data_IF_232532986300
#
_entry.id   IF_232532986300
#
_cell.length_a   1.000
_cell.length_b   1.000
_cell.length_c   1.000
_cell.angle_alpha   90.00
_cell.angle_beta   90.00
_cell.angle_gamma   90.00
#
_symmetry.space_group_name_H-M   'P 1'
#
loop_
_entity.id
_entity.type
_entity.pdbx_description
1 polymer ?
#
# COMPACT_ATOMS: atom_id res chain seq x y z
N UNK A 1 28.77 -6.98 9.41
CA UNK A 1 28.67 -5.72 9.00
C UNK A 1 27.02 -4.98 9.12
N UNK A 2 27.07 -3.82 9.65
CA UNK A 2 25.52 -3.04 9.78
C UNK A 2 24.52 -3.39 8.38
N UNK A 3 23.43 -3.85 8.99
CA UNK A 3 22.84 -4.20 7.77
C UNK A 3 21.41 -3.18 7.52
N UNK A 4 20.93 -2.43 7.04
CA UNK A 4 19.57 -1.57 7.12
C UNK A 4 18.03 -2.12 6.54
N UNK A 5 17.08 -1.54 6.87
CA UNK A 5 15.78 -2.01 6.06
C UNK A 5 15.53 0.02 6.04
N UNK A 6 15.01 -0.04 4.96
CA UNK A 6 14.59 1.48 4.36
C UNK A 6 13.22 0.96 4.29
N UNK A 7 12.44 1.38 4.83
CA UNK A 7 10.77 1.27 4.60
C UNK A 7 10.55 2.47 3.69
N UNK A 8 9.93 1.95 2.18
CA UNK A 8 9.78 3.11 1.23
C UNK A 8 8.54 3.26 1.44
N UNK A 9 7.70 4.62 2.24
CA UNK A 9 6.49 4.97 1.45
C UNK A 9 6.31 5.65 0.60
N UNK A 10 4.88 5.88 -0.30
CA UNK A 10 4.65 6.67 -1.29
C UNK A 10 4.86 7.83 -0.57
N UNK A 11 4.16 8.75 0.42
CA UNK A 11 4.09 9.63 0.69
C UNK A 11 2.53 10.18 0.37
N UNK A 12 2.43 11.54 1.33
CA UNK A 12 0.78 12.01 0.95
C UNK A 12 0.39 13.58 1.43
N UNK A 13 -0.20 14.13 0.83
CA UNK A 13 -0.70 15.89 0.54
C UNK A 13 -1.52 15.85 2.58
N UNK A 14 -1.84 14.46 2.57
CA UNK A 14 -2.86 14.50 3.85
C UNK A 14 -1.92 13.97 5.55
N UNK A 15 -1.94 14.85 6.44
CA UNK A 15 -1.32 14.48 7.78
C UNK A 15 -2.00 13.00 8.24
N UNK A 16 -3.41 12.79 8.20
CA UNK A 16 -3.69 11.20 8.53
C UNK A 16 -3.14 10.34 8.03
N UNK A 17 -2.80 10.66 6.98
CA UNK A 17 -2.43 9.88 5.91
C UNK A 17 -0.50 9.03 6.70
N UNK A 18 -0.01 10.12 6.65
CA UNK A 18 1.54 10.35 7.07
C UNK A 18 1.51 9.39 8.61
N UNK A 19 0.25 10.00 9.53
CA UNK A 19 0.54 9.53 10.49
C UNK A 19 -0.08 7.96 10.54
N UNK A 20 -0.55 7.86 9.58
CA UNK A 20 -1.12 6.30 9.87
C UNK A 20 -0.22 5.22 9.28
N UNK A 21 0.21 5.76 7.79
CA UNK A 21 2.03 5.04 7.42
C UNK A 21 3.10 4.94 8.58
N UNK A 22 2.90 6.12 9.84
CA UNK A 22 4.34 6.49 10.07
C UNK A 22 3.90 5.51 11.67
N UNK A 23 2.93 4.88 11.98
CA UNK A 23 2.02 4.16 12.54
C UNK A 23 2.48 2.81 12.56
N UNK A 24 2.78 2.01 11.12
CA UNK A 24 3.16 1.00 10.56
C UNK A 24 4.42 0.59 10.84
N UNK A 25 5.34 2.32 10.55
CA UNK A 25 6.57 2.49 10.43
C UNK A 25 7.17 1.76 11.69
N UNK A 26 6.21 2.61 13.14
CA UNK A 26 6.76 1.94 14.43
C UNK A 26 6.90 0.72 14.78
N UNK A 27 5.41 0.06 14.21
CA UNK A 27 5.34 -1.10 14.54
C UNK A 27 6.49 -2.12 13.60
N UNK A 28 7.51 -1.82 12.43
CA UNK A 28 7.95 -2.37 11.94
C UNK A 28 9.36 -2.31 12.25
N UNK A 29 9.43 -1.11 12.45
CA UNK A 29 11.14 -1.16 13.24
C UNK A 29 11.08 -2.05 14.91
N UNK A 30 10.19 -1.94 15.75
CA UNK A 30 10.16 -2.50 17.34
C UNK A 30 9.98 -4.27 16.41
N UNK A 31 9.67 -4.51 15.15
CA UNK A 31 9.85 -6.20 14.93
C UNK A 31 11.37 -6.38 14.46
N UNK A 32 12.19 -5.53 14.07
CA UNK A 32 13.29 -5.74 13.43
C UNK A 32 15.05 -4.91 13.90
N UNK A 33 14.71 -3.98 14.67
CA UNK A 33 15.73 -3.26 15.33
C UNK A 33 16.64 -4.15 16.11
N UNK A 34 16.37 -5.63 16.41
CA UNK A 34 17.48 -6.49 17.01
C UNK A 34 18.49 -6.31 16.19
N UNK A 35 18.18 -6.54 14.94
CA UNK A 35 18.77 -7.09 13.55
C UNK A 35 19.63 -6.04 12.49
N UNK A 36 18.38 -5.15 12.72
CA UNK A 36 18.78 -3.98 11.30
C UNK A 36 18.61 -2.86 12.08
N UNK A 37 19.39 -1.93 11.52
CA UNK A 37 18.90 -0.13 11.42
C UNK A 37 17.91 -0.04 10.55
N UNK A 38 16.52 0.33 10.98
CA UNK A 38 15.83 0.38 10.11
C UNK A 38 15.26 2.11 10.40
N UNK A 39 15.09 2.62 9.15
CA UNK A 39 14.29 3.66 9.14
C UNK A 39 13.58 3.87 7.50
N UNK A 40 13.15 4.96 8.09
CA UNK A 40 11.58 5.27 6.43
C UNK A 40 12.19 6.18 5.39
N UNK A 41 11.42 6.28 4.56
CA UNK A 41 11.22 7.62 3.89
C UNK A 41 10.38 7.78 2.80
N UNK A 42 10.13 8.91 2.53
CA UNK A 42 8.81 8.85 1.08
C UNK A 42 9.28 9.17 -0.61
N UNK A 43 8.70 8.40 -1.24
CA UNK A 43 8.83 9.05 -2.31
C UNK A 43 8.61 10.88 -2.97
N UNK A 44 7.39 11.00 -2.33
CA UNK A 44 6.77 12.43 -2.75
C UNK A 44 6.16 12.76 -1.69
N UNK A 45 5.96 14.15 -1.85
CA UNK A 45 5.60 15.21 -0.56
C UNK A 45 6.28 15.47 0.53
N UNK A 46 6.37 14.43 1.47
CA UNK A 46 6.65 13.99 2.65
C UNK A 46 7.78 14.63 3.28
N UNK A 47 8.14 14.53 4.12
CA UNK A 47 10.16 14.42 4.93
C UNK A 47 9.76 13.67 6.03
N UNK A 48 11.00 12.17 6.08
CA UNK A 48 12.15 12.51 5.39
C UNK A 48 11.62 11.64 3.81
N UNK A 49 12.67 12.10 3.09
CA UNK A 49 12.74 11.64 1.61
C UNK A 49 13.95 10.19 1.75
N UNK A 50 13.43 9.43 0.55
CA UNK A 50 14.43 8.32 0.88
C UNK A 50 16.22 8.48 0.76
N UNK A 51 16.20 9.44 -0.06
CA UNK A 51 17.91 10.06 0.05
C UNK A 51 18.51 10.53 1.81
N UNK A 52 17.61 11.25 2.23
CA UNK A 52 17.78 11.59 3.62
C UNK A 52 17.81 10.51 4.57
N UNK A 53 17.30 9.03 4.16
CA UNK A 53 16.93 8.05 5.14
C UNK A 53 18.41 7.33 4.77
N UNK A 54 18.70 6.88 3.31
CA UNK A 54 19.75 6.11 2.81
C UNK A 54 21.43 6.88 3.92
N UNK A 55 21.42 8.27 3.50
CA UNK A 55 21.95 8.82 4.02
C UNK A 55 22.73 8.82 5.01
N UNK A 56 21.31 9.06 5.93
CA UNK A 56 21.68 8.88 7.49
C UNK A 56 22.39 7.05 8.19
N UNK A 57 21.46 6.18 7.14
CA UNK A 57 21.64 4.99 7.60
C UNK A 57 23.65 4.16 7.18
N UNK A 58 23.91 4.97 5.96
CA UNK A 58 25.03 5.07 5.59
C UNK A 58 26.36 5.79 6.31
N UNK A 59 25.93 7.17 7.25
CA UNK A 59 26.63 7.84 8.08
C UNK A 59 26.58 6.93 9.53
N UNK A 60 25.82 6.13 9.94
CA UNK A 60 25.62 5.26 10.68
C UNK A 60 26.24 3.46 10.45
N UNK A 61 26.99 3.14 9.51
CA UNK A 61 27.98 2.44 8.99
C UNK A 61 27.41 1.32 8.46
N UNK A 62 26.04 1.52 7.92
CA UNK A 62 25.11 0.93 7.19
C UNK A 62 25.76 0.52 5.85
N UNK A 63 26.28 -0.45 5.19
CA UNK A 63 26.70 -0.58 3.36
C UNK A 63 25.75 -1.59 2.85
N UNK A 64 24.65 -2.30 3.72
CA UNK A 64 23.84 -3.31 2.70
C UNK A 64 22.55 -2.75 3.77
N UNK A 65 21.46 -2.39 2.54
CA UNK A 65 20.37 -1.79 2.53
C UNK A 65 19.05 -2.45 1.71
N UNK A 66 17.95 -3.34 2.58
CA UNK A 66 16.98 -3.66 2.13
C UNK A 66 16.04 -2.99 1.76
N UNK A 67 15.47 -2.48 0.46
CA UNK A 67 14.53 -1.35 0.27
C UNK A 67 13.18 -2.23 0.09
N UNK A 68 12.10 -1.86 1.31
CA UNK A 68 10.67 -2.80 1.70
C UNK A 68 9.95 -1.50 0.85
N UNK A 69 9.31 -1.60 -0.06
CA UNK A 69 7.86 -0.83 -0.30
C UNK A 69 6.55 -0.87 0.08
N UNK A 70 6.41 -0.13 1.07
CA UNK A 70 4.93 0.05 1.85
C UNK A 70 3.78 0.14 0.58
N UNK A 71 3.52 -0.73 -0.42
CA UNK A 71 2.30 -1.07 -1.47
C UNK A 71 2.33 -2.25 -1.86
N UNK A 72 0.77 -2.10 -1.77
CA UNK A 72 0.18 -3.20 -2.12
C UNK A 72 0.05 -4.30 -3.29
N UNK A 73 0.08 -3.08 -4.52
CA UNK A 73 0.00 -3.59 -5.64
C UNK A 73 0.84 -2.56 -6.46
N UNK A 74 1.42 -3.19 -7.94
CA UNK A 74 2.25 -2.68 -8.25
C UNK A 74 2.00 -1.89 -9.43
N UNK A 75 1.56 -0.72 -9.06
CA UNK A 75 1.62 0.68 -10.06
C UNK A 75 3.16 1.07 -10.52
N UNK A 76 2.85 2.18 -11.34
CA UNK A 76 4.38 2.91 -11.71
C UNK A 76 5.50 2.94 -10.68
N UNK A 77 4.91 3.18 -9.39
CA UNK A 77 5.49 4.15 -8.29
C UNK A 77 6.67 2.56 -8.16
N UNK A 78 6.09 1.55 -7.71
CA UNK A 78 6.38 -0.15 -7.96
C UNK A 78 7.59 -0.45 -8.50
N UNK A 79 7.32 -0.32 -9.78
CA UNK A 79 7.85 -0.78 -11.23
C UNK A 79 8.67 0.38 -11.98
N UNK A 80 8.83 1.82 -11.32
CA UNK A 80 9.93 2.86 -12.36
C UNK A 80 10.04 3.63 -11.32
N UNK A 81 9.65 4.90 -10.64
CA UNK A 81 9.89 5.63 -9.18
C UNK A 81 10.80 5.13 -8.46
N UNK A 82 10.34 3.92 -8.05
CA UNK A 82 11.19 3.65 -6.67
C UNK A 82 12.52 2.59 -6.84
N UNK A 83 12.45 2.00 -7.85
CA UNK A 83 13.43 1.42 -8.59
C UNK A 83 14.59 2.36 -9.28
N UNK A 84 14.03 3.55 -9.58
CA UNK A 84 14.93 5.06 -10.28
C UNK A 84 15.84 5.38 -9.13
N UNK A 85 14.73 5.92 -8.01
CA UNK A 85 15.39 6.09 -6.79
C UNK A 85 16.42 5.74 -6.01
N UNK A 86 16.15 4.02 -5.88
CA UNK A 86 17.47 3.75 -5.15
C UNK A 86 18.44 3.38 -6.44
N UNK A 87 18.05 3.18 -7.54
CA UNK A 87 19.22 2.71 -7.94
C UNK A 87 20.50 4.34 -8.28
N UNK A 88 19.73 5.11 -7.76
CA UNK A 88 20.29 6.65 -8.04
C UNK A 88 20.99 6.82 -7.00
N UNK A 89 20.40 6.49 -5.97
CA UNK A 89 20.99 6.40 -4.73
C UNK A 89 22.36 5.61 -4.36
N UNK A 90 22.40 4.68 -5.08
CA UNK A 90 23.19 3.37 -5.20
C UNK A 90 24.35 4.36 -5.53
N UNK A 91 24.46 5.21 -6.73
CA UNK A 91 25.59 5.46 -7.58
C UNK A 91 26.41 7.10 -6.33
N UNK A 92 25.68 7.03 -5.27
CA UNK A 92 26.44 7.89 -4.46
C UNK A 92 27.74 7.83 -3.44
N UNK A 93 28.01 6.48 -3.09
CA UNK A 93 28.13 5.74 -2.36
C UNK A 93 28.90 4.48 -3.03
N UNK A 94 29.98 4.37 -3.50
CA UNK A 94 30.50 2.91 -4.58
C UNK A 94 30.28 1.86 -3.64
N UNK A 95 30.76 1.52 -1.85
CA UNK A 95 30.85 0.34 -1.20
C UNK A 95 29.09 0.69 -0.21
N UNK A 96 27.98 1.07 -1.24
CA UNK A 96 26.64 1.04 -0.64
C UNK A 96 25.87 -0.36 -1.70
N UNK A 97 25.27 -1.06 -1.21
CA UNK A 97 24.66 -1.71 -2.03
C UNK A 97 23.32 -1.58 -1.71
N UNK A 98 22.38 -1.42 -2.15
CA UNK A 98 20.82 -1.94 -1.90
C UNK A 98 19.76 -2.64 -2.75
N UNK A 99 19.29 -3.21 -1.94
CA UNK A 99 18.70 -4.11 -2.68
C UNK A 99 17.03 -4.17 -2.35
N UNK A 100 16.31 -4.11 -3.32
CA UNK A 100 14.57 -3.93 -3.03
C UNK A 100 13.61 -5.02 -3.30
N UNK A 101 12.69 -5.20 -2.11
CA UNK A 101 11.74 -6.15 -2.56
C UNK A 101 10.50 -6.00 -3.38
N UNK A 102 10.02 -6.79 -3.71
CA UNK A 102 8.73 -6.47 -4.15
C UNK A 102 7.96 -6.17 -3.20
N UNK A 103 6.77 -5.40 -4.03
CA UNK A 103 5.55 -5.26 -3.54
C UNK A 103 4.70 -6.27 -2.96
N UNK A 104 3.96 -5.96 -1.93
CA UNK A 104 2.95 -7.36 -1.18
C UNK A 104 2.33 -7.97 -1.97
N UNK A 105 2.11 -7.31 -2.98
CA UNK A 105 1.16 -7.99 -3.69
C UNK A 105 0.15 -9.03 -3.84
N UNK A 106 -0.32 -10.35 -4.14
CA UNK A 106 -0.81 -11.40 -4.14
C UNK A 106 -0.36 -12.00 -3.09
N UNK A 107 -0.36 -12.30 -1.81
CA UNK A 107 0.24 -13.20 -0.71
C UNK A 107 -0.57 -13.79 -0.25
N UNK A 108 -0.59 -15.19 0.33
CA UNK A 108 -1.33 -15.93 1.52
C UNK A 108 -1.69 -15.02 2.73
N UNK A 109 -0.54 -14.20 3.31
CA UNK A 109 -1.19 -13.78 4.71
C UNK A 109 -1.98 -12.59 4.14
N UNK A 110 -1.95 -11.84 3.01
CA UNK A 110 -3.09 -10.97 2.78
C UNK A 110 -4.05 -11.27 2.52
N UNK A 111 -4.45 -12.85 2.02
CA UNK A 111 -5.77 -13.81 1.97
C UNK A 111 -6.17 -13.98 3.56
N UNK A 112 -5.09 -14.42 4.11
CA UNK A 112 -5.87 -14.90 5.37
C UNK A 112 -6.13 -13.10 6.22
N UNK A 113 -5.60 -12.10 5.89
CA UNK A 113 -6.06 -11.35 6.40
C UNK A 113 -7.86 -10.75 6.30
N UNK A 114 -7.77 -10.83 4.51
CA UNK A 114 -8.85 -10.37 4.20
C UNK A 114 -10.28 -11.13 4.85
N UNK A 115 -9.62 -12.87 4.81
CA UNK A 115 -10.76 -13.66 5.57
C UNK A 115 -11.17 -13.40 7.17
N UNK A 116 -9.75 -13.03 8.02
CA UNK A 116 -10.06 -12.56 9.64
C UNK A 116 -11.01 -11.37 9.15
N UNK A 117 -11.12 -10.28 8.20
CA UNK A 117 -11.38 -9.20 8.23
C UNK A 117 -13.25 -9.22 8.02
N UNK A 118 -13.35 -10.16 6.98
CA UNK A 118 -14.51 -10.31 6.57
C UNK A 118 -15.40 -11.17 7.57
N UNK A 119 -14.53 -12.83 8.27
CA UNK A 119 -15.00 -13.21 9.43
C UNK A 119 -15.47 -12.32 10.56
N UNK A 120 -14.46 -11.57 10.58
CA UNK A 120 -14.92 -10.44 11.79
C UNK A 120 -16.15 -9.27 11.88
N UNK A 121 -16.72 -9.18 10.74
CA UNK A 121 -17.72 -8.13 10.39
C UNK A 121 -18.85 -9.66 10.62
N UNK A 122 -18.53 -10.40 9.65
CA UNK A 122 -20.02 -11.57 9.66
C UNK A 122 -20.54 -11.97 10.85
N UNK A 123 -19.48 -11.68 11.92
CA UNK A 123 -19.72 -12.39 13.35
C UNK A 123 -20.29 -11.31 14.20
N UNK A 124 -20.78 -9.89 13.62
CA UNK A 124 -21.04 -8.81 14.54
C UNK A 124 -22.92 -8.92 13.50
N UNK A 125 -23.12 -9.30 12.56
CA UNK A 125 -24.04 -9.40 11.76
C UNK A 125 -25.65 -10.51 11.95
N UNK A 126 -26.14 -10.59 11.55
CA UNK A 126 -27.38 -11.92 11.41
C UNK A 126 -26.72 -12.82 10.78
N UNK A 127 -26.99 -13.88 10.97
CA UNK A 127 -26.15 -15.13 10.17
C UNK A 127 -27.03 -15.00 8.88
N UNK A 128 -26.08 -15.41 7.88
CA UNK A 128 -26.75 -15.26 6.34
C UNK A 128 -25.63 -16.59 5.74
N UNK A 129 -26.52 -17.35 4.68
CA UNK A 129 -25.56 -18.04 3.65
C UNK A 129 -25.22 -17.28 3.00
N UNK A 130 -23.77 -17.14 2.54
CA UNK A 130 -22.50 -16.70 1.99
C UNK A 130 -23.36 -17.02 0.43
N UNK A 131 -23.76 -18.02 -0.34
CA UNK A 131 -24.49 -17.73 -1.28
C UNK A 131 -25.20 -17.44 -1.53
N UNK A 132 -26.46 -16.51 -0.56
CA UNK A 132 -27.39 -15.18 -0.34
C UNK A 132 -26.60 -14.36 0.01
N UNK A 133 -24.87 -13.85 -0.68
CA UNK A 133 -23.92 -13.00 0.45
C UNK A 133 -23.07 -12.59 -1.35
N UNK A 134 -22.95 -11.31 -2.06
CA UNK A 134 -22.21 -10.95 -2.66
C UNK A 134 -20.92 -10.04 -1.91
N UNK A 135 -19.88 -10.63 -2.40
CA UNK A 135 -18.45 -9.94 -2.22
C UNK A 135 -18.31 -8.70 -3.06
N UNK A 136 -17.76 -7.36 -2.71
CA UNK A 136 -16.74 -6.58 -3.64
C UNK A 136 -15.23 -6.59 -2.94
N UNK A 137 -14.31 -6.71 -3.05
CA UNK A 137 -12.91 -6.40 -3.07
C UNK A 137 -12.77 -5.16 -3.95
N UNK A 138 -12.57 -4.37 -2.75
CA UNK A 138 -11.80 -3.05 -3.45
C UNK A 138 -10.53 -2.53 -3.50
N UNK A 139 -9.81 -1.86 -4.32
CA UNK A 139 -8.69 -2.00 -4.51
C UNK A 139 -8.60 -0.27 -4.91
N UNK A 140 -7.29 0.31 -5.18
CA UNK A 140 -7.10 1.34 -5.58
C UNK A 140 -7.71 1.82 -6.69
N UNK A 141 -7.35 0.68 -7.61
CA UNK A 141 -7.45 0.87 -9.68
C UNK A 141 -6.45 1.70 -9.83
N UNK A 142 -5.67 1.50 -10.82
CA UNK A 142 -4.85 1.80 -11.85
C UNK A 142 -4.80 1.74 -13.44
N UNK A 143 -4.00 2.75 -13.77
CA UNK A 143 -4.16 2.37 -15.46
C UNK A 143 -3.27 1.59 -15.90
N UNK A 144 -2.13 0.66 -14.73
CA UNK A 144 -1.59 -0.30 -15.02
C UNK A 144 -2.58 -1.98 -14.62
N UNK A 145 -2.75 -2.19 -16.13
CA UNK A 145 -3.82 -3.66 -15.77
C UNK A 145 -3.46 -4.78 -15.16
N UNK A 146 -1.96 -5.06 -14.28
CA UNK A 146 -1.54 -5.98 -14.01
C UNK A 146 -1.59 -5.94 -12.65
N UNK A 147 -1.62 -4.43 -11.83
CA UNK A 147 -2.22 -4.12 -10.60
C UNK A 147 -3.59 -4.50 -10.51
N UNK A 148 -4.17 -4.10 -11.15
CA UNK A 148 -5.70 -4.52 -11.39
C UNK A 148 -5.87 -5.67 -11.53
N UNK A 149 -5.12 -6.34 -11.91
CA UNK A 149 -5.24 -8.03 -11.95
C UNK A 149 -5.29 -8.80 -11.11
N UNK A 150 -3.82 -8.33 -9.91
CA UNK A 150 -3.92 -8.61 -8.78
C UNK A 150 -4.69 -9.01 -7.92
N UNK A 151 -6.35 -7.60 -8.22
CA UNK A 151 -7.11 -7.39 -6.72
C UNK A 151 -8.36 -8.67 -7.78
N UNK A 152 -8.24 -8.38 -9.07
CA UNK A 152 -9.42 -9.61 -9.78
C UNK A 152 -9.04 -10.87 -8.87
N UNK A 153 -7.22 -11.22 -8.68
CA UNK A 153 -6.80 -12.54 -8.28
C UNK A 153 -7.31 -12.90 -7.35
N UNK A 154 -7.43 -11.89 -6.17
CA UNK A 154 -7.61 -11.91 -4.66
C UNK A 154 -8.91 -12.46 -4.77
N UNK A 155 -9.95 -11.30 -5.43
CA UNK A 155 -11.17 -11.51 -5.06
C UNK A 155 -11.49 -12.98 -5.53
N UNK A 156 -11.27 -13.07 -6.83
CA UNK A 156 -11.65 -14.59 -7.31
C UNK A 156 -11.16 -16.13 -6.14
N UNK A 157 -9.83 -15.81 -5.42
CA UNK A 157 -9.32 -16.60 -4.27
C UNK A 157 -10.55 -16.74 -2.90
N UNK A 158 -10.59 -15.36 -2.90
CA UNK A 158 -11.90 -15.52 -1.90
C UNK A 158 -13.38 -15.52 -2.15
N UNK A 159 -13.47 -14.93 -3.48
CA UNK A 159 -14.98 -15.84 -3.71
C UNK A 159 -14.79 -17.07 -3.62
N UNK A 160 -14.79 -17.99 -4.17
CA UNK A 160 -14.43 -19.37 -4.68
C UNK A 160 -13.86 -20.21 -2.82
N UNK A 161 -13.02 -19.59 -2.71
CA UNK A 161 -12.17 -20.41 -1.61
C UNK A 161 -13.37 -19.97 -0.28
N UNK A 162 -14.19 -18.74 0.07
CA UNK A 162 -15.23 -18.96 0.90
C UNK A 162 -16.68 -18.92 0.98
N UNK A 163 -17.25 -19.38 -0.55
CA UNK A 163 -18.67 -19.72 -0.86
C UNK A 163 -19.31 -18.53 -1.01
N UNK A 164 -18.82 -17.45 -1.34
CA UNK A 164 -19.85 -16.28 -1.99
C UNK A 164 -20.70 -16.65 -3.09
N UNK A 165 -21.88 -16.03 -2.95
CA UNK A 165 -22.86 -16.20 -4.13
C UNK A 165 -22.52 -15.65 -5.58
N UNK A 166 -21.94 -14.76 -5.45
CA UNK A 166 -21.06 -13.85 -6.45
C UNK A 166 -20.03 -13.04 -6.03
N UNK A 167 -19.04 -12.61 -6.93
CA UNK A 167 -18.74 -11.30 -5.83
C UNK A 167 -17.82 -11.03 -7.25
N UNK A 168 -17.16 -9.23 -7.14
CA UNK A 168 -16.46 -8.80 -8.24
C UNK A 168 -15.59 -8.09 -7.52
N UNK A 169 -14.95 -7.16 -8.37
CA UNK A 169 -14.03 -5.68 -7.86
C UNK A 169 -15.15 -4.30 -8.52
N UNK A 170 -14.47 -3.61 -7.03
CA UNK A 170 -14.19 -1.90 -7.64
C UNK A 170 -13.23 -1.34 -6.87
N UNK A 171 -13.21 -0.37 -7.96
CA UNK A 171 -12.12 0.87 -7.90
C UNK A 171 -11.97 1.78 -7.12
N UNK A 172 -11.29 2.50 -6.64
CA UNK A 172 -11.87 4.02 -5.94
C UNK A 172 -10.70 4.88 -6.97
N UNK A 173 -9.60 4.76 -7.76
CA UNK A 173 -8.97 5.39 -8.20
C UNK A 173 -9.32 5.31 -10.43
N UNK A 174 -8.61 5.14 -10.91
CA UNK A 174 -8.79 5.50 -12.25
C UNK A 174 -9.69 3.94 -13.53
N UNK A 175 -9.07 2.75 -12.95
CA UNK A 175 -10.23 1.76 -13.24
C UNK A 175 -11.17 1.54 -13.16
N UNK A 176 -11.93 0.53 -13.69
CA UNK A 176 -13.62 0.17 -13.83
C UNK A 176 -13.63 -0.81 -13.55
N UNK A 177 -14.58 -1.35 -13.40
CA UNK A 177 -15.96 0.11 -12.60
C UNK A 177 -15.36 0.14 -11.35
N UNK A 178 -15.54 1.57 -10.77
CA UNK A 178 -15.30 2.42 -9.95
C UNK A 178 -16.19 1.88 -8.60
N UNK A 179 -15.85 2.20 -7.57
CA UNK A 179 -16.69 1.57 -6.31
C UNK A 179 -18.68 1.97 -6.64
N UNK A 180 -18.82 3.32 -7.05
CA UNK A 180 -20.43 3.35 -7.31
C UNK A 180 -21.03 2.48 -7.99
N UNK A 181 -20.35 2.00 -8.96
CA UNK A 181 -20.80 1.49 -10.30
C UNK A 181 -21.05 0.31 -9.74
N UNK A 182 -19.94 -0.20 -8.93
CA UNK A 182 -19.61 -1.53 -8.67
C UNK A 182 -21.02 -1.94 -7.85
N UNK A 183 -21.22 -1.22 -6.71
CA UNK A 183 -22.45 -1.38 -6.21
C UNK A 183 -24.11 -1.15 -6.65
N UNK A 184 -23.82 -0.14 -7.35
CA UNK A 184 -25.14 -0.30 -8.86
C UNK A 184 -25.05 -1.50 -9.13
N UNK A 185 -24.33 -1.93 -10.12
CA UNK A 185 -24.33 -3.24 -10.58
C UNK A 185 -24.59 -4.32 -9.64
N UNK A 186 -24.16 -4.69 -8.61
CA UNK A 186 -24.84 -5.43 -7.65
C UNK A 186 -25.83 -5.36 -7.01
N UNK A 187 -26.56 -4.53 -6.62
CA UNK A 187 -27.73 -4.18 -6.70
C UNK A 187 -28.71 -4.27 -7.40
N UNK A 188 -28.56 -4.54 -8.28
CA UNK A 188 -29.60 -4.91 -9.94
C UNK A 188 -29.70 -6.91 -9.74
N UNK A 189 -28.47 -7.28 -9.08
CA UNK A 189 -28.43 -8.78 -9.05
C UNK A 189 -29.11 -9.11 -7.75
N UNK A 190 -29.48 -8.28 -7.09
CA UNK A 190 -30.81 -8.67 -5.51
C UNK A 190 -30.12 -9.76 -5.12
N UNK A 191 -28.83 -9.57 -4.17
CA UNK A 191 -27.92 -10.42 -3.61
C UNK A 191 -28.82 -9.75 -1.78
N UNK A 192 -28.99 -10.20 -1.12
CA UNK A 192 -29.58 -10.12 0.68
C UNK A 192 -28.75 -9.15 0.97
N UNK A 193 -27.41 -9.42 0.89
CA UNK A 193 -26.15 -8.77 1.64
C UNK A 193 -25.10 -8.83 0.87
N UNK A 194 -24.28 -7.21 0.34
CA UNK A 194 -22.95 -7.13 0.08
C UNK A 194 -22.00 -6.93 1.18
N UNK A 195 -20.94 -7.81 1.24
CA UNK A 195 -20.15 -7.38 1.66
C UNK A 195 -18.98 -6.51 1.11
N UNK A 196 -18.61 -5.10 1.71
CA UNK A 196 -17.30 -4.40 1.11
C UNK A 196 -15.97 -4.39 1.42
N UNK A 197 -14.97 -5.25 1.22
CA UNK A 197 -13.51 -5.26 1.57
C UNK A 197 -12.38 -4.58 0.67
N UNK A 198 -12.31 -3.37 1.56
CA UNK A 198 -10.80 -2.74 1.17
C UNK A 198 -9.29 -2.90 1.17
N UNK A 199 -9.06 -3.62 0.46
CA UNK A 199 -7.35 -3.72 0.23
C UNK A 199 -6.79 -2.32 0.15
N UNK A 200 -6.46 -2.16 1.14
CA UNK A 200 -5.66 -0.75 2.26
C UNK A 200 -5.49 -1.17 3.59
N UNK A 201 -3.91 -0.06 3.69
CA UNK A 201 -3.49 -0.62 5.30
C UNK A 201 -4.21 0.13 5.72
N UNK A 202 -4.69 1.30 5.38
CA UNK A 202 -5.66 2.30 6.68
C UNK A 202 -6.55 3.24 5.69
N UNK A 203 -7.16 3.62 6.88
CA UNK A 203 -8.02 5.21 6.69
C UNK A 203 -7.66 6.30 6.20
N UNK A 204 -7.99 6.50 5.31
CA UNK A 204 -8.22 8.42 5.05
C UNK A 204 -8.86 8.46 3.90
N UNK A 205 -8.85 9.55 2.89
CA UNK A 205 -9.63 10.17 1.87
C UNK A 205 -10.26 9.09 0.96
N UNK A 206 -9.73 8.14 0.48
CA UNK A 206 -10.02 7.39 -0.43
C UNK A 206 -10.61 6.64 0.21
N UNK A 207 -10.42 5.68 1.46
CA UNK A 207 -11.14 4.62 1.81
C UNK A 207 -12.51 5.22 2.75
N UNK A 208 -12.26 6.72 3.43
CA UNK A 208 -13.46 7.50 3.68
C UNK A 208 -14.45 7.73 2.48
N UNK A 209 -14.18 8.05 1.31
CA UNK A 209 -15.15 7.96 -0.23
C UNK A 209 -15.81 6.67 -0.38
N UNK A 210 -14.93 5.60 0.11
CA UNK A 210 -15.25 3.93 -0.12
C UNK A 210 -16.67 3.94 0.91
N UNK A 211 -16.24 4.18 2.47
CA UNK A 211 -17.14 3.83 3.19
C UNK A 211 -18.69 5.05 2.55
N UNK A 212 -18.29 6.44 2.47
CA UNK A 212 -19.48 7.29 2.47
C UNK A 212 -20.38 6.35 1.21
N UNK A 213 -19.34 6.09 -0.04
CA UNK A 213 -20.61 5.24 -1.28
C UNK A 213 -21.22 3.98 -0.46
N UNK A 214 -20.77 3.64 0.65
CA UNK A 214 -21.08 2.26 0.66
C UNK A 214 -22.70 2.06 2.10
N UNK A 215 -22.28 3.77 2.78
CA UNK A 215 -23.50 4.06 3.89
C UNK A 215 -24.53 4.73 2.57
N UNK A 216 -24.09 5.49 1.52
CA UNK A 216 -25.45 5.80 0.66
C UNK A 216 -26.08 4.62 0.25
N UNK A 217 -25.40 3.80 -0.36
CA UNK A 217 -26.46 3.07 -1.29
C UNK A 217 -26.96 1.80 -0.09
N UNK A 218 -26.27 1.80 1.29
CA UNK A 218 -27.38 1.49 2.36
C UNK A 218 -28.73 1.79 2.25
N UNK A 219 -28.55 2.94 2.70
CA UNK A 219 -29.46 3.52 3.16
C UNK A 219 -30.58 3.76 1.81
N UNK A 220 -30.32 3.94 0.67
CA UNK A 220 -31.00 3.44 -0.75
C UNK A 220 -32.36 2.32 -0.90
N UNK A 221 -31.08 1.09 -0.65
CA UNK A 221 -31.10 -0.36 -0.83
C UNK A 221 -32.39 -1.10 0.06
N UNK A 222 -32.95 -1.59 -0.46
CA UNK A 222 -33.45 -2.94 0.52
C UNK A 222 -32.84 -4.18 1.06
N UNK A 223 -31.26 -3.82 0.20
CA UNK A 223 -30.74 -5.13 0.88
C UNK A 223 -29.70 -4.40 1.58
N UNK A 224 -28.60 -5.24 2.68
CA UNK A 224 -27.82 -5.08 3.62
C UNK A 224 -26.24 -4.53 2.51
N UNK A 225 -25.83 -3.48 2.55
CA UNK A 225 -24.47 -3.58 2.53
C UNK A 225 -23.38 -3.04 3.30
N UNK A 226 -22.37 -3.62 4.11
CA UNK A 226 -21.62 -3.62 5.09
C UNK A 226 -20.38 -3.65 4.44
N UNK A 227 -19.24 -2.62 4.89
CA UNK A 227 -18.19 -2.77 4.64
C UNK A 227 -16.84 -3.21 5.76
N UNK A 228 -15.82 -3.86 5.50
CA UNK A 228 -15.00 -4.43 6.66
C UNK A 228 -14.36 -3.21 7.32
N UNK A 229 -12.91 -3.27 8.34
CA UNK A 229 -11.58 -2.19 8.43
C UNK A 229 -10.77 -2.64 7.72
N UNK A 230 -9.94 -1.41 7.30
CA UNK A 230 -9.12 -2.11 6.70
C UNK A 230 -7.44 -2.97 7.17
N UNK A 231 -6.85 -3.11 6.67
CA UNK A 231 -6.23 -4.11 7.59
C UNK A 231 -5.14 -3.53 8.71
N UNK A 232 -5.08 -2.44 7.89
CA UNK A 232 -4.10 -1.81 9.62
C UNK A 232 -2.53 -2.24 9.37
N UNK A 233 -2.14 -2.42 10.87
CA UNK A 233 -0.71 -2.87 11.66
C UNK A 233 -1.30 -5.21 12.04
N UNK A 234 -1.84 -4.98 11.36
CA UNK A 234 -2.36 -6.67 11.54
C UNK A 234 -1.05 -7.71 11.85
N UNK A 235 -0.90 -8.24 12.56
CA UNK A 235 0.78 -9.75 12.51
C UNK A 235 0.73 -10.29 10.90
N UNK A 236 -0.35 -10.44 10.35
CA UNK A 236 -0.58 -11.15 9.02
C UNK A 236 0.06 -10.10 7.91
N UNK A 237 0.01 -8.77 8.25
CA UNK A 237 1.08 -7.46 7.34
C UNK A 237 2.42 -7.65 8.13
N UNK A 238 2.57 -7.71 8.78
CA UNK A 238 3.73 -7.64 9.50
C UNK A 238 4.65 -9.42 8.86
N UNK A 239 4.14 -10.22 8.84
CA UNK A 239 4.65 -11.24 8.33
C UNK A 239 4.76 -11.21 6.60
N UNK A 240 3.86 -10.64 6.16
CA UNK A 240 3.81 -10.44 4.50
C UNK A 240 5.38 -9.26 4.78
N UNK A 241 5.55 -8.36 5.08
CA UNK A 241 6.92 -7.74 4.97
C UNK A 241 7.76 -8.76 5.56
N UNK A 242 7.99 -10.03 6.41
CA UNK A 242 8.87 -10.53 6.64
C UNK A 242 9.18 -11.62 5.10
N UNK A 243 8.40 -12.14 4.49
CA UNK A 243 9.00 -12.74 3.29
C UNK A 243 9.10 -11.80 2.64
N UNK A 244 8.76 -10.50 2.23
CA UNK A 244 9.49 -9.39 1.39
C UNK A 244 10.92 -8.75 2.15
N UNK A 245 11.52 -9.52 3.13
CA UNK A 245 12.58 -9.27 3.50
C UNK A 245 13.80 -10.42 3.03
N UNK A 246 13.21 -11.34 3.38
CA UNK A 246 13.88 -12.91 2.91
C UNK A 246 13.89 -12.44 1.64
N UNK A 247 13.04 -12.12 0.73
CA UNK A 247 12.97 -12.33 -0.40
C UNK A 247 14.40 -11.39 -1.01
N UNK A 248 14.39 -9.88 -0.27
CA UNK A 248 15.03 -8.68 -0.91
C UNK A 248 16.35 -9.27 -0.25
N UNK A 249 16.50 -10.48 0.85
CA UNK A 249 18.38 -10.90 0.91
C UNK A 249 18.59 -12.13 0.11
N UNK A 250 17.67 -12.69 -0.65
CA UNK A 250 18.06 -13.95 -1.00
C UNK A 250 18.10 -13.29 -2.38
N UNK A 251 17.98 -12.34 -2.92
CA UNK A 251 18.09 -11.74 -4.48
C UNK A 251 16.65 -12.57 -5.20
N UNK A 252 15.70 -12.77 -4.63
CA UNK A 252 14.38 -13.53 -5.08
C UNK A 252 13.36 -12.94 -5.21
N UNK A 253 13.56 -11.26 -4.94
CA UNK A 253 12.44 -10.26 -5.47
C UNK A 253 11.76 -10.15 -6.91
N UNK A 254 11.67 -11.19 -7.15
CA UNK A 254 11.27 -11.29 -8.65
C UNK A 254 10.06 -10.60 -8.97
N UNK A 255 10.45 -9.26 -9.30
CA UNK A 255 8.99 -8.72 -9.65
C UNK A 255 8.61 -9.52 -11.23
N UNK A 256 7.03 -9.22 -11.83
CA UNK A 256 6.41 -9.70 -12.33
C UNK A 256 6.88 -9.60 -13.98
N UNK A 257 8.29 -9.40 -14.03
CA UNK A 257 9.06 -8.82 -15.19
C UNK A 257 8.23 -10.07 -16.91
N UNK A 258 8.00 -11.10 -16.60
CA UNK A 258 6.96 -12.05 -17.57
C UNK A 258 5.97 -11.30 -18.34
N UNK A 259 5.36 -10.30 -17.43
CA UNK A 259 4.08 -9.51 -18.14
C UNK A 259 4.36 -8.26 -17.36
N UNK A 260 4.74 -7.61 -17.04
CA UNK A 260 5.17 -6.22 -17.48
C UNK A 260 5.45 -5.83 -18.04
N UNK A 261 4.05 -4.95 -18.82
CA UNK A 261 4.25 -3.94 -19.81
C UNK A 261 5.13 -2.87 -20.40
N UNK A 262 6.53 -2.79 -19.21
CA UNK A 262 7.77 -2.41 -19.29
C UNK A 262 8.77 -2.95 -20.01
N UNK A 263 8.68 -4.42 -19.75
CA UNK A 263 9.90 -5.57 -20.25
C UNK A 263 9.35 -6.45 -21.26
N UNK A 264 8.21 -6.52 -21.19
CA UNK A 264 7.27 -7.60 -22.13
C UNK A 264 6.58 -6.97 -23.13
N UNK A 265 6.26 -7.51 -24.54
CA UNK A 265 5.14 -6.95 -25.46
C UNK A 265 3.63 -7.59 -24.66
N UNK A 266 3.13 -6.78 -23.74
CA UNK A 266 1.54 -6.72 -23.83
C UNK A 266 0.46 -5.99 -24.52
N UNK A 267 -0.61 -7.23 -24.71
CA UNK A 267 -1.05 -6.46 -26.25
C UNK A 267 -1.84 -5.16 -25.22
N UNK A 268 -2.09 -3.98 -26.31
CA UNK A 268 -2.34 -2.85 -25.99
C UNK A 268 -1.39 -1.83 -25.15
N UNK A 269 -0.22 -1.94 -25.15
CA UNK A 269 1.06 -1.40 -24.45
C UNK A 269 2.07 -1.27 -24.93
N UNK A 270 2.11 -1.70 -26.23
CA UNK A 270 3.39 -1.37 -27.39
C UNK A 270 4.35 -0.75 -27.12
N UNK A 271 3.70 0.29 -26.95
CA UNK A 271 4.67 1.79 -26.45
C UNK A 271 5.27 1.95 -25.53
N UNK A 272 5.24 1.05 -24.39
CA UNK A 272 5.91 0.84 -23.14
C UNK A 272 6.94 -0.62 -23.56
N UNK A 273 7.00 -1.22 -24.13
CA UNK A 273 8.29 -1.97 -24.26
C UNK A 273 9.33 -1.38 -24.49
N UNK A 274 10.46 -1.42 -23.76
CA UNK A 274 11.80 -1.19 -23.45
C UNK A 274 11.89 0.58 -23.07
N UNK A 275 10.85 0.89 -22.60
CA UNK A 275 11.53 1.98 -21.82
C UNK A 275 11.96 2.51 -21.03
N UNK A 276 12.62 3.42 -20.69
CA UNK A 276 13.83 3.69 -19.82
C UNK A 276 12.64 3.44 -18.36
N UNK A 277 13.82 3.98 -17.06
CA UNK A 277 13.05 3.65 -15.78
C UNK A 277 13.62 5.48 -15.59
N UNK A 278 11.77 6.10 -15.35
CA UNK A 278 12.02 7.38 -14.97
C UNK A 278 11.53 7.81 -13.85
N UNK A 279 11.93 8.83 -12.80
CA UNK A 279 11.65 9.28 -11.87
C UNK A 279 10.50 10.18 -12.14
N UNK A 280 9.04 10.40 -12.15
CA UNK A 280 7.69 10.98 -12.46
C UNK A 280 7.53 11.86 -11.46
N UNK A 281 8.17 11.52 -9.98
CA UNK A 281 7.79 11.86 -8.95
C UNK A 281 8.69 12.96 -8.41
N UNK A 282 9.84 13.63 -8.95
CA UNK A 282 11.08 14.12 -8.99
C UNK A 282 10.21 15.95 -8.61
N UNK A 283 9.62 16.20 -9.44
CA UNK A 283 8.65 17.84 -9.11
C UNK A 283 7.88 18.09 -7.96
N UNK A 284 7.53 16.63 -6.79
CA UNK A 284 6.77 16.78 -5.65
C UNK A 284 7.52 16.77 -4.66
N UNK A 285 8.85 15.88 -4.53
CA UNK A 285 9.75 14.86 -3.88
C UNK A 285 10.03 16.46 -2.97
N UNK A 286 9.61 15.88 -1.44
CA UNK A 286 9.57 16.96 -0.30
C UNK A 286 9.50 18.10 0.07
N UNK A 287 8.22 18.17 -0.91
CA UNK A 287 7.55 20.11 -1.20
C UNK A 287 6.55 20.37 -0.27
N UNK A 288 6.54 19.48 0.98
CA UNK A 288 5.65 20.13 2.04
C UNK A 288 7.06 20.33 3.03
N UNK A 289 6.86 21.71 3.42
CA UNK A 289 8.12 22.51 4.34
C UNK A 289 7.80 22.15 5.58
N UNK A 290 6.86 21.49 6.24
CA UNK A 290 6.63 21.11 7.51
C UNK A 290 7.46 19.88 7.70
N UNK A 291 8.34 19.86 8.47
CA UNK A 291 9.34 19.13 9.00
C UNK A 291 8.24 18.26 10.21
N UNK A 292 8.19 17.31 9.23
CA UNK A 292 7.58 16.37 9.74
C UNK A 292 7.93 15.90 11.58
N UNK A 293 7.30 15.68 12.43
CA UNK A 293 7.88 15.45 13.93
C UNK A 293 7.81 13.66 13.89
N UNK A 294 9.11 13.13 13.92
CA UNK A 294 9.68 11.94 13.97
C UNK A 294 8.88 10.68 15.49
N UNK A 295 8.79 9.62 15.02
CA UNK A 295 7.89 8.73 15.67
C UNK A 295 9.14 8.31 17.29
N UNK A 296 8.55 9.09 18.43
CA UNK A 296 9.40 8.82 19.71
C UNK A 296 10.61 9.99 20.04
N UNK A 297 10.35 10.95 19.26
CA UNK A 297 11.00 12.24 19.71
C UNK A 297 10.40 13.18 20.18
N UNK A 298 10.28 13.66 21.85
CA UNK A 298 10.05 14.91 22.54
C UNK A 298 11.04 16.10 22.54
N UNK A 299 10.67 16.92 21.69
CA UNK A 299 11.58 17.98 21.41
C UNK A 299 11.56 18.61 22.70
N UNK A 300 12.84 18.69 23.70
CA UNK A 300 12.81 19.93 24.68
C UNK A 300 12.23 21.24 24.34
N UNK A 301 11.29 22.11 24.83
CA UNK A 301 10.52 23.29 24.09
C UNK A 301 11.63 23.80 23.88
N UNK A 302 11.28 25.06 23.06
CA UNK A 302 10.73 26.27 22.55
C UNK A 302 9.83 26.49 21.71
N UNK A 303 8.73 27.08 22.21
CA UNK A 303 7.44 27.09 21.51
C UNK A 303 7.01 27.47 20.47
N UNK A 304 5.98 26.88 19.33
CA UNK A 304 5.78 27.63 18.42
C UNK A 304 4.78 28.35 18.44
N UNK A 305 4.77 28.99 19.33
CA UNK A 305 4.27 29.80 19.79
C UNK A 305 4.85 31.29 19.10
N UNK A 306 6.00 31.53 19.13
CA UNK A 306 7.21 32.19 18.55
C UNK A 306 7.24 32.77 17.26
N UNK A 307 7.21 31.42 16.70
CA UNK A 307 6.96 31.13 15.16
C UNK A 307 6.07 32.21 14.34
N UNK A 308 4.46 31.72 15.14
CA UNK A 308 3.29 32.07 14.63
C UNK A 308 3.51 33.79 14.83
N UNK A 309 4.03 34.21 15.51
CA UNK A 309 4.06 35.95 16.10
C UNK A 309 5.44 36.44 14.80
N UNK A 310 6.57 35.46 14.91
CA UNK A 310 6.93 36.33 13.39
C UNK A 310 6.80 36.15 12.08
N UNK A 311 5.48 35.40 11.76
CA UNK A 311 5.55 34.81 10.59
C UNK A 311 6.39 34.24 9.76
N UNK A 312 7.38 33.27 10.15
CA UNK A 312 8.09 32.13 9.65
C UNK A 312 7.66 31.00 10.44
#
# INVERSE_FOLDING_TARGET
MKEGILLCGHGSRRAAAVTSFKRLVTVLKERYEDKYEVDYGFLEFNHPTYEAAVERMYLNGVRKIYALPVILFAGSHAKNDIPFELNTLQTYHDDLTISMAKHIGVSSFLLDLAVKRITETEAKLTPLDRKETCLIVVGRGTTDPDANSDVAKLMNMLWEGLGFGFATVGYSGTAYPNVKESLELVNKLGFKRTIIIPFFFFTGVLLERIYGAVAAMHEKSEHEYIYTDPFGTDELILKAFDERLDEAKNGMANMNCQMCKYRKQVVGFEEYLGQEQMGHHLNVKGVLFEEDEKPGETKGGISNTIKKILGI
#
